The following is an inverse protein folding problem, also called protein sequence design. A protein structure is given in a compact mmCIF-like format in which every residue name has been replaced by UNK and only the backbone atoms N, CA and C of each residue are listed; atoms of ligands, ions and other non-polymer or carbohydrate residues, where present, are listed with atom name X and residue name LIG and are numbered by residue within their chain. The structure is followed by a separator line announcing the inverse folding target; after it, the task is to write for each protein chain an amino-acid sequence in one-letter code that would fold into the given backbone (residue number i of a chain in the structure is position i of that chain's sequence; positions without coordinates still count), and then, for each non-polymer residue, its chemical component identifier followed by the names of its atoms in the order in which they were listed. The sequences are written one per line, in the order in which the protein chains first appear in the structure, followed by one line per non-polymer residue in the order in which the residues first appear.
data_IF_828776814506
#
_entry.id   IF_828776814506
#
_cell.length_a   1.000
_cell.length_b   1.000
_cell.length_c   1.000
_cell.angle_alpha   90.00
_cell.angle_beta   90.00
_cell.angle_gamma   90.00
#
_symmetry.space_group_name_H-M   'P 1'
#
loop_
_entity.id
_entity.type
_entity.pdbx_description
1 polymer ?
#
# COMPACT_ATOMS: atom_id res chain seq x y z
N UNK A 1 -40.41 18.97 48.13
CA UNK A 1 -41.07 17.80 47.77
C UNK A 1 -41.17 18.79 46.21
N UNK A 2 -40.15 18.11 45.36
CA UNK A 2 -40.04 17.56 44.03
C UNK A 2 -40.62 17.44 42.99
N UNK A 3 -39.71 17.72 41.89
CA UNK A 3 -39.87 18.38 40.31
C UNK A 3 -38.42 18.14 39.91
N UNK A 4 -37.88 16.68 39.79
CA UNK A 4 -36.60 16.61 39.06
C UNK A 4 -35.99 15.11 38.85
N UNK A 5 -37.62 14.78 38.06
CA UNK A 5 -36.85 13.10 37.91
C UNK A 5 -38.01 12.83 36.57
N UNK A 6 -37.82 13.17 35.71
CA UNK A 6 -37.74 13.05 33.98
C UNK A 6 -37.20 13.43 33.26
N UNK A 7 -36.24 14.12 32.89
CA UNK A 7 -35.35 13.85 32.25
C UNK A 7 -34.40 12.99 31.55
N UNK A 8 -33.56 11.76 32.36
CA UNK A 8 -33.05 10.63 32.26
C UNK A 8 -33.40 9.92 31.00
N UNK A 9 -34.91 9.54 30.55
CA UNK A 9 -35.20 8.00 30.01
C UNK A 9 -35.31 8.58 28.45
N UNK A 10 -34.90 9.25 27.75
CA UNK A 10 -35.46 9.65 26.21
C UNK A 10 -34.09 9.77 25.62
N UNK A 11 -32.52 10.04 25.91
CA UNK A 11 -31.36 9.38 25.09
C UNK A 11 -31.21 8.12 25.01
N UNK A 12 -31.56 6.47 25.60
CA UNK A 12 -31.28 5.37 25.89
C UNK A 12 -31.58 4.89 24.64
N UNK A 13 -33.07 4.92 24.27
CA UNK A 13 -33.99 4.74 23.59
C UNK A 13 -33.74 4.73 22.07
N UNK A 14 -33.03 5.92 21.90
CA UNK A 14 -32.86 6.33 20.29
C UNK A 14 -30.95 6.16 19.74
N UNK A 15 -30.35 6.01 20.75
CA UNK A 15 -29.06 4.99 20.55
C UNK A 15 -29.49 3.84 20.01
N UNK A 16 -29.92 3.13 21.08
CA UNK A 16 -30.35 1.79 20.60
C UNK A 16 -30.65 1.46 18.91
N UNK A 17 -31.60 2.51 19.00
CA UNK A 17 -32.00 1.63 17.47
C UNK A 17 -31.80 2.33 16.38
N UNK A 18 -30.70 3.81 16.42
CA UNK A 18 -29.54 4.22 15.71
C UNK A 18 -28.61 3.21 15.37
N UNK A 19 -28.30 2.28 16.62
CA UNK A 19 -26.98 1.26 16.43
C UNK A 19 -27.71 0.16 15.63
N UNK A 20 -28.81 -0.48 15.46
CA UNK A 20 -29.84 -1.45 15.11
C UNK A 20 -29.55 -0.90 14.04
N UNK A 21 -30.12 0.30 13.07
CA UNK A 21 -30.26 0.31 11.80
C UNK A 21 -29.00 0.47 11.09
N UNK A 22 -27.75 1.00 11.61
CA UNK A 22 -26.86 0.74 11.16
C UNK A 22 -26.28 -0.33 10.89
N UNK A 23 -26.37 -1.68 11.83
CA UNK A 23 -26.37 -2.63 11.80
C UNK A 23 -26.43 -3.56 10.63
N UNK A 24 -28.23 -3.24 10.58
CA UNK A 24 -28.94 -3.89 9.61
C UNK A 24 -28.16 -3.47 8.21
N UNK A 25 -28.22 -2.19 8.08
CA UNK A 25 -27.70 -1.92 6.97
C UNK A 25 -26.48 -2.36 6.06
N UNK A 26 -25.48 -2.63 7.40
CA UNK A 26 -24.05 -3.53 7.03
C UNK A 26 -24.50 -5.08 6.64
N UNK A 27 -24.92 -5.20 7.42
CA UNK A 27 -25.77 -6.68 7.32
C UNK A 27 -26.04 -6.94 5.30
N UNK A 28 -27.03 -6.37 5.38
CA UNK A 28 -27.70 -6.52 4.13
C UNK A 28 -26.86 -5.92 3.14
N UNK A 29 -25.71 -5.09 2.81
CA UNK A 29 -24.94 -4.70 2.12
C UNK A 29 -23.47 -5.52 1.89
N UNK A 30 -23.22 -5.94 2.96
CA UNK A 30 -21.85 -6.46 2.85
C UNK A 30 -21.98 -7.84 2.20
N UNK A 31 -21.72 -8.25 1.11
CA UNK A 31 -21.19 -9.27 0.18
C UNK A 31 -20.31 -10.41 0.34
N UNK A 32 -20.33 -11.14 1.13
CA UNK A 32 -19.83 -12.41 1.70
C UNK A 32 -18.77 -12.92 1.35
N UNK A 33 -17.33 -13.38 1.36
CA UNK A 33 -16.63 -13.56 0.18
C UNK A 33 -16.99 -15.64 0.55
N UNK A 34 -17.23 -15.81 0.13
CA UNK A 34 -18.40 -17.27 -0.12
C UNK A 34 -17.37 -18.37 -0.69
N UNK A 35 -16.56 -18.12 -1.49
CA UNK A 35 -15.49 -18.66 -1.98
C UNK A 35 -13.90 -18.25 -1.50
N UNK A 36 -14.12 -18.58 -0.56
CA UNK A 36 -12.49 -18.19 0.15
C UNK A 36 -11.73 -16.76 0.00
N UNK A 37 -11.10 -16.63 0.06
CA UNK A 37 -9.55 -15.52 0.34
C UNK A 37 -8.26 -16.11 -0.51
N UNK A 38 -8.33 -17.55 -0.86
CA UNK A 38 -6.80 -17.88 -2.36
C UNK A 38 -7.76 -17.68 -3.11
N UNK A 39 -6.53 -17.03 -4.24
CA UNK A 39 -6.71 -17.35 -5.31
C UNK A 39 -6.76 -18.77 -5.84
N UNK A 40 -7.18 -18.45 -7.38
CA UNK A 40 -7.96 -19.64 -7.89
C UNK A 40 -9.09 -19.96 -7.68
N UNK A 41 -9.64 -19.62 -6.03
CA UNK A 41 -11.29 -19.76 -5.73
C UNK A 41 -12.05 -19.35 -6.97
N UNK A 42 -13.38 -20.08 -6.78
CA UNK A 42 -14.91 -19.66 -7.54
C UNK A 42 -14.79 -17.82 -7.34
N UNK A 43 -14.94 -17.00 -8.72
CA UNK A 43 -14.99 -16.15 -8.22
C UNK A 43 -16.80 -15.12 -8.69
N UNK A 44 -17.63 -16.11 -8.51
CA UNK A 44 -19.26 -15.98 -8.45
C UNK A 44 -19.66 -14.95 -7.13
N UNK A 45 -18.81 -14.89 -6.23
CA UNK A 45 -19.20 -13.82 -5.01
C UNK A 45 -18.41 -12.41 -4.96
N UNK A 46 -17.46 -12.37 -6.33
CA UNK A 46 -16.67 -10.97 -6.45
C UNK A 46 -17.58 -10.27 -7.56
N UNK A 47 -18.45 -11.16 -8.38
CA UNK A 47 -19.23 -10.43 -9.20
C UNK A 47 -19.80 -9.21 -9.15
N UNK A 48 -20.30 -8.78 -7.69
CA UNK A 48 -21.35 -7.87 -7.47
C UNK A 48 -19.50 -6.48 -7.97
N UNK A 49 -18.51 -6.75 -7.75
CA UNK A 49 -17.45 -5.50 -7.86
C UNK A 49 -17.76 -4.61 -9.27
N UNK A 50 -18.18 -5.88 -10.50
CA UNK A 50 -18.26 -5.26 -11.91
C UNK A 50 -19.15 -4.43 -12.10
N UNK A 51 -20.34 -3.94 -11.36
CA UNK A 51 -20.86 -2.58 -11.21
C UNK A 51 -19.98 -1.32 -10.02
N UNK A 52 -19.86 -1.91 -9.37
CA UNK A 52 -19.34 -1.09 -7.92
C UNK A 52 -17.77 -0.35 -9.03
N UNK A 53 -17.35 -1.24 -10.11
CA UNK A 53 -16.05 -0.93 -10.12
C UNK A 53 -16.12 -0.54 -11.98
N UNK A 54 -17.61 0.02 -12.06
CA UNK A 54 -17.46 0.48 -13.80
C UNK A 54 -17.07 1.82 -13.65
N UNK A 55 -16.16 2.34 -14.53
CA UNK A 55 -15.42 3.29 -15.13
C UNK A 55 -14.16 3.24 -13.76
N UNK A 56 -13.66 2.68 -13.26
CA UNK A 56 -12.90 3.00 -12.50
C UNK A 56 -11.75 2.47 -13.18
N UNK A 57 -10.56 3.47 -12.85
CA UNK A 57 -9.17 2.65 -13.37
C UNK A 57 -7.94 2.14 -12.62
N UNK A 58 -8.34 2.93 -11.30
CA UNK A 58 -7.28 2.37 -10.82
C UNK A 58 -7.94 1.80 -8.86
N UNK A 59 -7.86 0.94 -8.59
CA UNK A 59 -8.51 -0.14 -7.43
C UNK A 59 -7.19 0.43 -6.59
N UNK A 60 -6.98 0.73 -5.51
CA UNK A 60 -6.51 0.61 -4.20
C UNK A 60 -6.94 -0.58 -3.63
N UNK A 61 -5.74 -1.15 -3.50
CA UNK A 61 -6.20 -2.46 -2.02
C UNK A 61 -5.40 -2.10 -0.82
N UNK A 62 -5.87 -1.75 -0.19
CA UNK A 62 -5.18 -1.14 1.50
C UNK A 62 -4.92 -2.93 1.95
N UNK A 63 -4.40 -2.55 3.37
CA UNK A 63 -4.45 -3.38 4.01
C UNK A 63 -3.81 -2.55 5.88
N UNK A 64 -4.61 -3.18 6.88
CA UNK A 64 -4.06 -2.12 8.27
C UNK A 64 -2.84 -2.99 8.98
N UNK A 65 -2.40 -3.86 8.39
CA UNK A 65 -0.86 -4.33 8.83
C UNK A 65 -0.28 -5.25 7.36
N UNK A 66 0.86 -5.02 7.30
CA UNK A 66 1.88 -5.70 6.14
C UNK A 66 2.20 -6.91 6.33
N UNK A 67 1.62 -7.84 7.25
CA UNK A 67 2.39 -8.72 7.86
C UNK A 67 1.10 -10.00 7.77
N UNK A 68 0.15 -10.02 7.21
CA UNK A 68 -1.45 -10.76 7.48
C UNK A 68 -0.97 -11.85 6.22
N UNK A 69 -1.38 -13.21 6.22
CA UNK A 69 -1.55 -14.50 5.61
C UNK A 69 -2.79 -13.95 4.80
N UNK A 70 -4.02 -13.46 5.10
CA UNK A 70 -5.05 -13.83 5.08
C UNK A 70 -5.32 -12.42 3.84
N UNK A 71 -4.80 -11.00 4.39
CA UNK A 71 -4.82 -10.08 3.14
C UNK A 71 -4.02 -10.44 2.05
N UNK A 72 -3.09 -10.78 2.42
CA UNK A 72 -2.10 -11.31 0.79
C UNK A 72 -2.86 -12.07 0.30
N UNK A 73 -3.29 -12.95 0.22
CA UNK A 73 -4.41 -14.02 -0.06
C UNK A 73 -5.20 -13.54 -1.20
N UNK A 74 -6.21 -12.62 -0.12
CA UNK A 74 -7.35 -11.83 -0.82
C UNK A 74 -7.14 -10.85 -1.43
N UNK A 75 -6.06 -10.00 -1.35
CA UNK A 75 -5.42 -9.39 -2.25
C UNK A 75 -4.82 -9.89 -3.65
N UNK A 76 -4.44 -11.28 -3.79
CA UNK A 76 -3.96 -12.10 -4.86
C UNK A 76 -5.41 -12.20 -5.33
N UNK A 77 -6.10 -12.79 -4.84
CA UNK A 77 -7.53 -13.63 -5.51
C UNK A 77 -8.44 -12.09 -6.45
N UNK A 78 -7.93 -10.99 -5.46
CA UNK A 78 -8.74 -9.89 -5.81
C UNK A 78 -7.50 -9.40 -7.25
N UNK A 79 -6.51 -9.01 -7.32
CA UNK A 79 -5.79 -9.02 -8.34
C UNK A 79 -6.31 -10.21 -9.91
N UNK A 80 -6.35 -11.17 -9.20
CA UNK A 80 -6.70 -12.77 -10.49
C UNK A 80 -8.43 -11.77 -11.12
N UNK A 81 -8.99 -11.74 -10.27
CA UNK A 81 -10.20 -11.41 -10.73
C UNK A 81 -10.25 -9.88 -11.13
N UNK A 82 -9.70 -8.69 -11.17
CA UNK A 82 -9.50 -7.55 -11.84
C UNK A 82 -8.69 -7.75 -13.31
N UNK A 83 -7.93 -8.40 -13.09
CA UNK A 83 -6.89 -8.85 -14.64
C UNK A 83 -7.90 -9.77 -15.84
N UNK A 84 -8.55 -10.60 -15.19
CA UNK A 84 -9.28 -11.75 -15.98
C UNK A 84 -10.42 -11.16 -16.44
N UNK A 85 -11.46 -10.66 -15.58
CA UNK A 85 -12.64 -9.95 -15.46
C UNK A 85 -12.87 -8.56 -15.72
N UNK A 86 -12.25 -7.79 -15.52
CA UNK A 86 -12.45 -6.15 -15.46
C UNK A 86 -10.97 -5.72 -16.23
N UNK A 87 -9.88 -6.33 -16.95
CA UNK A 87 -8.89 -5.65 -17.70
C UNK A 87 -8.38 -5.04 -17.46
N UNK A 88 -8.00 -5.22 -16.14
CA UNK A 88 -6.48 -4.44 -15.24
C UNK A 88 -5.29 -5.04 -15.90
N UNK A 89 -4.25 -4.53 -15.86
CA UNK A 89 -3.07 -4.41 -16.61
C UNK A 89 -1.62 -4.56 -15.81
N UNK A 90 -2.02 -3.46 -14.85
CA UNK A 90 -0.52 -3.38 -14.36
C UNK A 90 -0.89 -3.23 -12.81
N UNK A 91 0.27 -4.33 -11.72
CA UNK A 91 0.12 -4.26 -10.39
C UNK A 91 1.37 -2.71 -10.12
N UNK A 92 0.96 -2.23 -9.02
CA UNK A 92 1.58 -1.26 -8.96
C UNK A 92 1.43 -1.17 -7.13
N UNK A 93 2.95 -1.77 -6.46
CA UNK A 93 2.82 -2.43 -5.74
C UNK A 93 3.65 -1.17 -4.68
N UNK A 94 3.52 -0.98 -3.59
CA UNK A 94 4.33 -0.30 -2.15
C UNK A 94 5.88 -1.10 -2.01
N UNK A 95 6.52 -0.87 -3.13
CA UNK A 95 7.66 -1.91 -2.97
C UNK A 95 8.89 -1.14 -3.65
N UNK A 96 9.72 -1.71 -3.98
CA UNK A 96 11.04 -0.67 -4.64
C UNK A 96 10.66 -0.42 -5.80
N UNK A 97 10.85 1.00 -6.64
CA UNK A 97 11.12 1.26 -7.49
C UNK A 97 12.22 1.06 -8.29
N UNK A 98 13.49 0.85 -7.60
CA UNK A 98 14.57 0.12 -8.25
C UNK A 98 14.17 -0.77 -8.53
N UNK A 99 14.19 -1.70 -7.56
CA UNK A 99 14.60 -3.22 -7.65
C UNK A 99 13.17 -4.08 -8.64
N UNK A 100 11.93 -3.13 -8.65
CA UNK A 100 10.55 -3.55 -8.95
C UNK A 100 10.43 -3.95 -10.66
N UNK A 101 11.91 -3.60 -11.44
CA UNK A 101 12.03 -4.20 -12.90
C UNK A 101 12.81 -5.45 -13.41
N UNK A 102 13.37 -6.16 -12.05
CA UNK A 102 13.65 -7.15 -12.42
C UNK A 102 12.24 -7.85 -11.59
N UNK A 103 11.29 -7.68 -10.90
CA UNK A 103 10.06 -8.37 -10.65
C UNK A 103 9.23 -8.21 -11.81
N UNK A 104 9.26 -7.18 -12.99
CA UNK A 104 8.60 -7.07 -14.04
C UNK A 104 8.89 -7.88 -15.32
N UNK A 105 10.40 -7.99 -15.05
CA UNK A 105 11.30 -9.05 -16.28
C UNK A 105 10.93 -10.08 -15.99
N UNK A 106 11.24 -10.72 -14.86
CA UNK A 106 10.08 -11.95 -14.23
C UNK A 106 9.05 -12.61 -14.44
N UNK A 107 7.63 -11.73 -14.30
CA UNK A 107 6.37 -11.67 -14.44
C UNK A 107 6.24 -11.71 -15.95
N UNK A 108 6.87 -11.01 -16.81
CA UNK A 108 6.48 -11.09 -18.60
C UNK A 108 7.55 -12.05 -19.42
N UNK A 109 8.38 -11.98 -18.55
CA UNK A 109 9.47 -13.13 -19.54
C UNK A 109 10.10 -14.35 -18.92
N UNK A 110 10.14 -14.75 -17.38
CA UNK A 110 10.25 -15.29 -16.28
C UNK A 110 11.86 -15.59 -16.13
N UNK A 111 12.68 -14.30 -16.39
CA UNK A 111 13.81 -13.91 -15.99
C UNK A 111 14.16 -13.75 -14.54
N UNK A 112 14.78 -14.93 -14.31
CA UNK A 112 15.53 -14.59 -12.74
C UNK A 112 14.68 -15.62 -11.88
N UNK A 113 14.99 -16.10 -10.99
CA UNK A 113 14.70 -16.98 -9.84
C UNK A 113 13.64 -15.65 -8.76
N UNK A 114 12.51 -16.55 -8.96
CA UNK A 114 11.37 -15.63 -8.55
C UNK A 114 11.84 -14.75 -6.69
N UNK A 115 11.97 -15.94 -6.05
CA UNK A 115 12.55 -15.57 -4.43
C UNK A 115 13.53 -14.70 -4.65
N UNK A 116 14.39 -14.74 -5.35
CA UNK A 116 15.20 -13.77 -5.66
C UNK A 116 14.89 -12.75 -6.42
N UNK A 117 13.86 -12.37 -7.22
CA UNK A 117 13.79 -11.20 -7.33
C UNK A 117 12.81 -10.19 -6.11
N UNK A 118 12.40 -11.36 -5.84
CA UNK A 118 10.99 -10.43 -4.21
C UNK A 118 12.54 -10.24 -2.82
N UNK A 119 13.15 -10.94 -3.16
CA UNK A 119 14.43 -10.51 -2.14
C UNK A 119 15.24 -9.24 -2.43
N UNK A 120 15.22 -9.10 -3.89
CA UNK A 120 15.50 -7.87 -4.22
C UNK A 120 15.04 -6.84 -4.04
N UNK A 121 13.85 -6.60 -3.42
CA UNK A 121 13.00 -5.37 -3.35
C UNK A 121 13.35 -4.55 -2.08
N UNK A 122 14.30 -5.48 -1.41
CA UNK A 122 14.40 -4.92 0.14
C UNK A 122 13.73 -4.88 0.98
N UNK A 123 12.53 -4.98 1.07
CA UNK A 123 11.26 -4.92 2.20
C UNK A 123 11.39 -6.93 2.55
N UNK A 124 10.93 -6.95 3.93
CA UNK A 124 11.24 -8.16 4.83
C UNK A 124 9.07 -8.68 4.51
N UNK A 125 8.83 -7.31 4.35
CA UNK A 125 7.31 -7.46 4.09
C UNK A 125 6.89 -8.04 2.86
N UNK A 126 7.70 -8.09 1.25
CA UNK A 126 7.04 -8.32 0.54
C UNK A 126 7.94 -9.83 0.17
N UNK A 127 8.83 -10.28 0.93
CA UNK A 127 9.69 -11.17 1.26
C UNK A 127 8.54 -12.69 1.68
N UNK A 128 7.33 -12.78 1.33
CA UNK A 128 6.38 -13.93 1.78
C UNK A 128 6.15 -15.27 0.34
N UNK A 129 5.84 -16.27 1.28
CA UNK A 129 5.34 -17.22 -0.22
C UNK A 129 4.10 -16.71 -1.02
N UNK A 130 3.18 -16.06 0.15
CA UNK A 130 2.17 -15.43 -0.72
C UNK A 130 2.32 -14.01 -1.77
N UNK A 131 3.23 -13.31 -1.72
CA UNK A 131 3.64 -12.64 -2.90
C UNK A 131 4.41 -13.26 -3.54
N UNK A 132 5.07 -14.69 -3.45
CA UNK A 132 5.76 -15.67 -4.45
C UNK A 132 4.60 -15.89 -4.90
N UNK A 133 3.88 -16.70 -4.55
CA UNK A 133 2.19 -17.06 -5.29
C UNK A 133 1.67 -16.48 -6.31
N UNK A 134 1.76 -14.82 -5.83
CA UNK A 134 1.12 -14.19 -6.72
C UNK A 134 1.91 -13.61 -7.93
N UNK A 135 3.35 -13.41 -7.68
CA UNK A 135 4.17 -13.37 -9.11
C UNK A 135 4.35 -14.63 -9.73
N UNK A 136 4.32 -15.64 -9.44
CA UNK A 136 4.30 -17.16 -10.35
C UNK A 136 2.90 -16.65 -10.66
N UNK A 137 1.93 -16.93 -10.37
CA UNK A 137 0.80 -16.20 -11.14
C UNK A 137 0.92 -15.20 -12.49
N UNK A 138 1.29 -14.15 -11.85
CA UNK A 138 1.52 -13.34 -13.36
C UNK A 138 2.38 -14.08 -13.89
N UNK A 139 2.92 -14.77 -13.52
CA UNK A 139 3.71 -15.15 -14.82
C UNK A 139 3.51 -16.06 -15.56
N UNK A 140 2.36 -17.31 -15.10
CA UNK A 140 1.90 -18.25 -15.50
C UNK A 140 0.80 -18.09 -16.60
N UNK A 141 -0.20 -16.58 -16.15
CA UNK A 141 -0.92 -15.53 -16.65
C UNK A 141 -0.43 -15.12 -18.09
N UNK A 142 0.58 -14.42 -17.87
CA UNK A 142 1.31 -13.37 -19.18
C UNK A 142 1.98 -14.84 -19.90
N UNK A 143 1.85 -16.45 -19.66
CA UNK A 143 2.84 -17.29 -20.41
C UNK A 143 2.00 -17.52 -21.71
N UNK A 144 2.66 -17.39 -22.96
CA UNK A 144 1.87 -17.18 -24.59
C UNK A 144 1.19 -16.22 -24.77
N UNK A 145 1.07 -14.96 -24.15
CA UNK A 145 0.31 -13.65 -24.70
C UNK A 145 1.19 -13.12 -24.88
N UNK A 146 0.72 -11.93 -26.13
CA UNK A 146 1.61 -11.00 -26.82
C UNK A 146 1.92 -9.63 -25.69
N UNK A 147 2.48 -9.01 -25.72
CA UNK A 147 3.36 -8.00 -24.80
C UNK A 147 2.00 -6.88 -24.62
N UNK A 148 1.46 -7.13 -25.13
CA UNK A 148 0.04 -5.57 -24.80
C UNK A 148 -0.95 -6.52 -23.97
N UNK A 149 -0.80 -7.66 -23.64
CA UNK A 149 -2.51 -8.54 -22.98
C UNK A 149 -1.40 -8.92 -21.76
N UNK A 150 -0.33 -8.94 -21.58
CA UNK A 150 0.65 -8.95 -20.83
C UNK A 150 0.04 -7.89 -19.29
N UNK A 151 0.21 -8.61 -17.85
CA UNK A 151 -0.26 -8.02 -16.50
C UNK A 151 1.35 -7.63 -16.27
N UNK A 152 1.35 -6.49 -15.90
CA UNK A 152 3.04 -5.77 -15.59
C UNK A 152 2.98 -5.83 -14.29
N UNK A 153 4.22 -5.74 -13.52
CA UNK A 153 4.59 -5.32 -12.46
C UNK A 153 5.49 -3.87 -12.29
N UNK A 154 4.85 -3.11 -11.35
CA UNK A 154 5.86 -1.71 -11.07
C UNK A 154 6.10 -1.49 -9.22
N UNK A 155 7.02 -1.35 -8.84
CA UNK A 155 7.51 -0.81 -8.26
C UNK A 155 7.08 0.72 -7.66
N UNK A 156 6.41 0.80 -6.79
CA UNK A 156 6.12 2.92 -6.83
C UNK A 156 7.09 3.04 -5.77
N UNK A 157 7.58 2.75 -5.04
CA UNK A 157 8.09 3.50 -3.44
C UNK A 157 9.85 3.68 -3.87
N UNK A 158 10.19 4.88 -4.11
CA UNK A 158 11.52 5.21 -4.24
C UNK A 158 12.80 5.24 -3.49
N UNK A 159 11.97 4.33 -2.02
CA UNK A 159 13.06 3.66 -1.13
C UNK A 159 14.01 2.79 -1.50
N UNK A 160 15.16 2.32 -1.34
CA UNK A 160 15.88 1.38 -1.63
C UNK A 160 16.44 1.55 -2.76
N UNK A 161 17.33 2.57 -3.11
CA UNK A 161 17.52 3.12 -4.33
C UNK A 161 18.97 2.19 -5.12
N UNK A 162 19.34 1.16 -4.63
CA UNK A 162 20.49 0.57 -4.45
C UNK A 162 20.72 -0.10 -6.21
N UNK A 163 19.78 -0.46 -6.41
CA UNK A 163 19.58 -1.47 -8.27
C UNK A 163 19.65 -0.27 -9.13
N UNK A 164 19.28 0.75 -9.04
CA UNK A 164 19.12 1.98 -9.50
C UNK A 164 21.06 2.52 -10.03
N UNK A 165 21.22 2.73 -8.72
CA UNK A 165 23.12 3.25 -8.73
C UNK A 165 23.80 2.01 -9.79
N UNK A 166 23.31 1.01 -9.28
CA UNK A 166 23.86 -0.22 -9.98
C UNK A 166 23.76 -0.13 -11.76
N UNK A 167 22.56 0.32 -12.06
CA UNK A 167 21.78 0.61 -13.35
C UNK A 167 22.85 1.67 -13.99
N UNK A 168 23.00 2.20 -13.52
CA UNK A 168 23.49 4.15 -13.91
C UNK A 168 24.85 3.62 -13.78
N UNK A 169 25.73 2.66 -13.34
CA UNK A 169 27.28 2.82 -12.95
C UNK A 169 27.39 1.62 -14.42
N UNK A 170 26.83 0.93 -14.73
CA UNK A 170 26.82 0.06 -16.07
C UNK A 170 26.43 0.93 -16.92
N UNK A 171 25.56 1.97 -17.33
CA UNK A 171 25.62 2.87 -18.30
C UNK A 171 26.63 3.80 -18.52
N UNK A 172 26.71 4.20 -17.34
CA UNK A 172 27.81 5.18 -17.40
C UNK A 172 28.94 4.62 -17.71
N UNK A 173 29.33 3.13 -17.23
CA UNK A 173 30.75 2.80 -17.82
C UNK A 173 30.89 2.38 -19.27
N UNK A 174 29.83 2.52 -20.02
CA UNK A 174 29.86 2.52 -21.48
C UNK A 174 29.69 3.47 -22.29
N UNK A 175 29.11 4.73 -21.45
CA UNK A 175 29.39 6.06 -22.32
C UNK A 175 30.30 7.39 -22.02
N UNK A 176 30.51 7.47 -20.30
CA UNK A 176 31.32 8.46 -19.27
C UNK A 176 32.25 7.75 -18.30
N UNK A 177 32.89 6.71 -18.71
CA UNK A 177 33.64 6.17 -17.82
C UNK A 177 34.13 7.22 -16.33
N UNK A 178 34.68 8.36 -17.31
CA UNK A 178 34.97 9.69 -16.07
C UNK A 178 34.07 10.32 -15.55
N UNK A 179 32.97 9.76 -15.63
CA UNK A 179 31.70 10.02 -14.31
C UNK A 179 32.15 8.73 -13.12
N UNK A 180 32.31 8.10 -13.55
CA UNK A 180 32.01 6.99 -12.42
C UNK A 180 32.63 7.47 -11.03
N UNK A 181 33.94 8.22 -10.46
CA UNK A 181 34.43 8.36 -9.30
C UNK A 181 33.30 9.29 -8.62
N UNK A 182 32.72 10.45 -9.35
CA UNK A 182 31.76 11.26 -8.96
C UNK A 182 30.24 10.48 -8.36
N UNK A 183 29.75 9.67 -9.00
CA UNK A 183 28.81 8.82 -8.90
C UNK A 183 28.70 8.40 -7.98
N UNK A 184 30.70 7.24 -7.26
CA UNK A 184 30.22 6.70 -6.49
C UNK A 184 30.57 7.51 -5.08
N UNK A 185 31.29 8.48 -5.48
CA UNK A 185 31.95 9.42 -3.93
C UNK A 185 30.46 10.27 -3.44
N UNK A 186 29.72 10.93 -4.51
CA UNK A 186 28.82 11.89 -3.87
C UNK A 186 27.46 11.03 -4.26
N UNK A 187 26.69 9.98 -4.30
CA UNK A 187 25.15 9.36 -4.51
C UNK A 187 25.56 7.91 -3.78
N UNK A 188 26.92 7.21 -4.16
CA UNK A 188 26.64 5.77 -3.73
C UNK A 188 26.42 5.57 -1.97
N UNK A 189 25.68 6.62 -1.49
CA UNK A 189 25.30 6.60 -0.30
C UNK A 189 24.31 6.52 -0.29
N UNK A 190 23.41 6.66 -1.61
CA UNK A 190 21.70 6.16 -1.59
C UNK A 190 21.80 4.57 -2.10
N UNK A 191 22.78 3.60 -1.95
CA UNK A 191 22.51 2.02 -2.25
C UNK A 191 22.24 2.08 -0.31
N UNK A 192 22.72 2.53 0.46
CA UNK A 192 22.03 2.37 2.47
C UNK A 192 21.52 3.16 2.48
N UNK A 193 21.32 4.26 2.44
CA UNK A 193 20.25 5.55 3.25
C UNK A 193 18.76 5.16 2.93
N UNK A 194 17.94 5.31 4.00
CA UNK A 194 17.18 5.21 4.19
C UNK A 194 16.14 6.82 4.39
N UNK A 195 15.00 7.04 4.42
CA UNK A 195 13.82 7.98 4.39
C UNK A 195 14.45 9.10 5.64
N UNK A 196 15.03 10.26 5.32
CA UNK A 196 14.97 11.58 6.58
C UNK A 196 16.55 10.98 7.15
N UNK A 197 17.33 9.88 6.79
CA UNK A 197 18.45 9.85 7.60
C UNK A 197 19.69 11.05 7.73
N UNK A 198 19.52 11.81 6.54
CA UNK A 198 20.41 12.71 6.42
C UNK A 198 19.81 14.31 6.17
N UNK A 199 19.09 14.71 7.11
CA UNK A 199 18.49 15.73 6.91
C UNK A 199 19.33 17.12 6.59
N UNK A 200 18.97 17.45 5.14
CA UNK A 200 19.51 18.51 5.06
C UNK A 200 18.79 19.52 4.10
N UNK A 201 18.70 20.93 4.77
CA UNK A 201 18.17 21.83 4.30
C UNK A 201 18.52 22.54 2.67
N UNK A 202 19.85 22.35 2.12
CA UNK A 202 20.83 22.68 1.34
C UNK A 202 19.76 21.48 0.27
N UNK A 203 19.59 20.18 0.59
CA UNK A 203 19.12 19.55 -0.44
C UNK A 203 20.42 18.77 -1.12
N UNK A 204 21.81 19.17 -1.26
CA UNK A 204 22.62 18.97 -1.70
C UNK A 204 23.14 17.76 -2.53
N UNK A 205 22.55 16.42 -2.13
CA UNK A 205 22.62 15.15 -2.50
C UNK A 205 21.65 15.11 -3.80
N UNK A 206 20.36 15.65 -3.64
CA UNK A 206 19.07 16.10 -4.32
C UNK A 206 19.72 16.89 -5.90
N UNK A 207 20.09 17.86 -5.23
CA UNK A 207 21.04 18.85 -6.63
C UNK A 207 22.40 18.00 -7.49
N UNK A 208 22.75 16.68 -7.07
CA UNK A 208 23.85 15.95 -7.62
C UNK A 208 23.22 14.83 -8.74
N UNK A 209 21.78 14.81 -7.37
CA UNK A 209 21.14 13.83 -8.72
C UNK A 209 20.34 14.31 -9.85
N UNK A 210 19.77 15.45 -9.58
CA UNK A 210 19.09 16.33 -10.75
C UNK A 210 20.61 16.23 -11.63
N UNK A 211 21.43 16.74 -11.46
CA UNK A 211 22.71 16.88 -12.53
C UNK A 211 23.04 15.97 -13.23
N UNK A 212 23.02 14.33 -12.33
CA UNK A 212 23.29 13.29 -13.29
C UNK A 212 21.75 13.00 -13.88
N UNK A 213 20.89 13.04 -13.93
CA UNK A 213 19.65 13.22 -14.32
C UNK A 213 19.48 14.23 -15.90
N UNK A 214 19.81 15.26 -15.15
CA UNK A 214 19.85 16.31 -16.79
C UNK A 214 21.31 15.84 -18.01
N UNK A 215 22.24 15.21 -17.00
CA UNK A 215 22.91 14.35 -18.01
C UNK A 215 22.95 13.30 -18.94
N UNK A 216 21.99 12.35 -17.93
CA UNK A 216 21.57 11.57 -18.79
C UNK A 216 20.28 11.44 -19.76
N UNK A 217 20.14 12.47 -19.68
CA UNK A 217 18.90 13.00 -20.82
C UNK A 217 19.29 13.04 -22.01
N UNK A 218 20.65 13.88 -22.28
CA UNK A 218 21.31 13.54 -23.63
C UNK A 218 20.98 12.38 -24.12
N UNK A 219 21.20 11.03 -23.35
CA UNK A 219 20.79 10.17 -24.16
C UNK A 219 19.43 8.89 -23.95
N UNK A 220 18.43 10.00 -24.11
CA UNK A 220 17.02 9.27 -23.88
C UNK A 220 16.59 8.49 -24.87
N UNK A 221 17.14 8.95 -26.17
CA UNK A 221 16.96 8.59 -27.66
C UNK A 221 17.32 7.20 -27.93
N UNK A 222 18.03 6.73 -26.95
CA UNK A 222 18.75 5.17 -27.27
C UNK A 222 17.81 4.34 -25.79
N UNK A 223 17.44 2.99 -25.83
CA UNK A 223 17.10 1.93 -25.47
C UNK A 223 17.66 2.09 -23.63
N UNK A 224 18.99 1.92 -23.85
CA UNK A 224 19.54 2.14 -22.49
C UNK A 224 19.57 3.14 -21.87
N UNK A 225 20.25 4.45 -22.43
CA UNK A 225 19.83 5.83 -21.81
C UNK A 225 17.90 5.78 -21.48
N UNK A 226 16.62 5.23 -22.24
CA UNK A 226 15.66 5.76 -21.43
C UNK A 226 15.54 4.79 -20.22
N UNK A 227 16.58 3.66 -19.83
CA UNK A 227 16.33 2.74 -18.37
C UNK A 227 16.79 3.77 -17.46
N UNK A 228 18.28 4.53 -18.04
CA UNK A 228 19.09 5.08 -17.52
C UNK A 228 18.38 6.55 -16.81
N UNK A 229 17.56 7.26 -17.47
CA UNK A 229 16.73 8.24 -17.53
C UNK A 229 15.78 8.04 -16.16
N UNK A 230 14.95 6.93 -16.48
CA UNK A 230 14.39 6.62 -15.77
C UNK A 230 14.76 6.16 -13.87
N UNK A 231 15.93 5.68 -14.15
CA UNK A 231 16.80 5.01 -12.51
C UNK A 231 17.15 6.23 -11.99
N UNK A 232 17.51 7.27 -12.77
CA UNK A 232 18.33 9.07 -12.12
C UNK A 232 16.99 9.53 -11.70
N UNK A 233 15.67 9.79 -12.17
CA UNK A 233 14.35 9.89 -11.76
C UNK A 233 13.95 9.20 -10.13
N UNK A 234 14.43 8.01 -9.98
CA UNK A 234 14.14 7.28 -8.85
C UNK A 234 15.47 8.15 -8.00
N UNK A 235 16.76 8.09 -8.45
CA UNK A 235 18.00 8.60 -7.61
C UNK A 235 17.33 9.81 -6.93
N UNK A 236 16.62 10.89 -8.05
CA UNK A 236 16.55 12.41 -6.99
C UNK A 236 15.31 12.40 -6.56
N UNK A 237 14.05 11.23 -6.95
CA UNK A 237 13.44 10.92 -5.15
C UNK A 237 13.50 10.52 -4.46
N UNK A 238 14.87 9.46 -4.39
CA UNK A 238 15.45 8.70 -2.88
C UNK A 238 16.52 10.07 -2.46
N UNK A 239 17.41 10.85 -3.25
CA UNK A 239 18.16 11.91 -2.58
C UNK A 239 16.96 12.78 -1.83
N UNK A 240 15.85 13.51 -1.96
CA UNK A 240 15.39 14.33 -1.39
C UNK A 240 14.54 13.21 -0.28
N UNK A 241 14.16 11.96 -0.49
CA UNK A 241 13.81 11.45 0.59
C UNK A 241 14.86 11.25 2.03
N UNK A 242 15.73 10.87 1.30
CA UNK A 242 16.92 11.42 2.41
C UNK A 242 17.40 11.91 3.37
N UNK A 243 17.26 13.83 2.30
CA UNK A 243 17.47 14.97 2.96
C UNK A 243 16.66 15.85 3.49
N UNK A 244 15.20 15.37 3.45
CA UNK A 244 14.22 15.63 3.92
C UNK A 244 13.91 15.10 5.85
N UNK A 245 13.54 16.27 6.31
CA UNK A 245 13.15 15.64 7.96
C UNK A 245 12.14 14.98 8.32
N UNK A 246 11.78 14.43 8.98
CA UNK A 246 11.07 13.32 9.27
C UNK A 246 9.52 14.28 10.32
N UNK A 247 10.40 15.40 10.52
CA UNK A 247 9.62 16.34 11.23
C UNK A 247 9.46 17.97 10.84
N UNK A 248 8.43 18.53 10.58
CA UNK A 248 8.54 19.42 9.92
C UNK A 248 7.04 20.41 10.36
N UNK A 249 7.41 21.74 10.86
CA UNK A 249 6.05 22.15 11.25
C UNK A 249 4.58 22.48 9.88
N UNK A 250 5.07 22.35 8.90
CA UNK A 250 4.53 22.16 7.61
C UNK A 250 3.90 20.46 7.42
N UNK A 251 3.02 19.78 7.73
CA UNK A 251 2.99 17.94 6.95
C UNK A 251 3.28 18.07 5.67
N UNK A 252 2.89 18.62 5.00
CA UNK A 252 3.22 18.43 3.56
C UNK A 252 4.85 18.35 3.18
N UNK A 253 5.59 19.33 4.18
CA UNK A 253 7.27 19.36 4.06
C UNK A 253 7.82 17.96 4.37
N UNK A 254 7.26 17.18 5.04
CA UNK A 254 7.87 16.17 5.66
C UNK A 254 8.37 14.81 4.76
N UNK A 255 9.23 14.30 5.37
CA UNK A 255 9.59 13.30 4.65
C UNK A 255 8.16 11.88 3.95
N UNK A 256 7.53 11.98 4.94
CA UNK A 256 6.60 11.28 4.57
C UNK A 256 5.51 11.63 3.63
N UNK A 257 5.13 12.88 3.66
CA UNK A 257 4.05 13.75 2.26
C UNK A 257 5.18 13.37 0.87
N UNK A 258 6.29 13.57 1.25
CA UNK A 258 7.22 13.71 -0.05
C UNK A 258 7.19 11.82 -0.53
N UNK A 259 7.09 10.83 0.37
CA UNK A 259 7.24 9.78 -0.23
C UNK A 259 5.46 9.42 -0.95
N UNK A 260 4.98 9.72 -0.47
CA UNK A 260 3.45 9.50 -0.47
C UNK A 260 3.37 10.23 -2.09
N UNK A 261 3.42 10.93 -2.09
CA UNK A 261 3.29 11.86 -3.80
C UNK A 261 4.21 11.59 -4.63
N UNK A 262 5.61 11.18 -4.15
CA UNK A 262 6.35 10.26 -5.37
C UNK A 262 5.41 8.67 -5.79
N UNK A 263 4.94 8.10 -4.82
CA UNK A 263 4.11 6.99 -5.58
C UNK A 263 3.34 6.96 -6.11
N UNK A 264 2.39 8.25 -5.67
CA UNK A 264 1.08 8.78 -6.60
C UNK A 264 1.79 9.19 -7.75
N UNK A 265 2.89 9.71 -8.25
CA UNK A 265 3.78 10.42 -9.50
C UNK A 265 3.98 8.65 -9.87
N UNK A 266 4.24 8.05 -9.27
CA UNK A 266 4.77 6.98 -10.20
C UNK A 266 3.34 5.87 -10.77
N UNK A 267 2.24 5.69 -10.03
CA UNK A 267 0.75 5.62 -10.36
C UNK A 267 0.82 6.42 -12.00
N UNK A 268 0.41 7.90 -11.31
CA UNK A 268 0.34 8.85 -12.77
C UNK A 268 1.45 8.52 -14.13
N UNK A 269 2.73 7.52 -14.11
CA UNK A 269 3.27 7.67 -15.12
C UNK A 269 2.85 6.90 -15.73
N UNK A 270 2.59 5.55 -15.08
CA UNK A 270 2.05 4.43 -16.07
C UNK A 270 0.80 4.78 -16.34
N UNK A 271 -0.36 5.29 -16.07
CA UNK A 271 -1.56 5.35 -16.65
C UNK A 271 -1.34 6.93 -17.78
N UNK A 272 -0.14 7.72 -17.47
CA UNK A 272 0.01 8.32 -18.87
C UNK A 272 0.63 8.17 -20.40
N UNK A 273 1.36 6.86 -19.78
CA UNK A 273 2.87 5.99 -20.08
C UNK A 273 1.69 5.07 -21.30
N UNK A 274 0.72 4.77 -20.73
CA UNK A 274 -0.57 3.53 -21.31
C UNK A 274 -2.18 4.42 -20.93
N UNK A 275 -2.74 5.06 -21.91
CA UNK A 275 -4.32 5.80 -21.26
C UNK A 275 -4.95 4.98 -21.48
N UNK A 276 -5.04 3.39 -21.91
CA UNK A 276 -5.79 2.10 -21.71
C UNK A 276 -5.45 1.61 -20.57
N UNK A 277 -4.54 1.85 -19.81
CA UNK A 277 -4.40 1.29 -18.23
C UNK A 277 -4.89 0.86 -17.22
N UNK A 278 -5.28 -0.16 -16.57
CA UNK A 278 -5.65 -0.15 -15.58
C UNK A 278 -4.84 -0.72 -14.21
N UNK A 279 -4.89 -0.17 -12.82
CA UNK A 279 -4.10 -0.16 -12.32
C UNK A 279 -4.47 -0.62 -11.02
N UNK A 280 -4.06 -2.14 -10.51
CA UNK A 280 -4.20 -2.44 -9.01
C UNK A 280 -3.40 -2.27 -8.46
N UNK A 281 -3.35 -1.16 -7.51
CA UNK A 281 -2.72 -0.44 -6.68
C UNK A 281 -2.42 -1.49 -4.82
N UNK A 282 -1.32 -2.03 -4.95
CA UNK A 282 -0.99 -2.73 -3.30
C UNK A 282 -0.40 -1.62 -2.37
N UNK A 283 -1.06 -1.28 -1.52
CA UNK A 283 -0.16 0.03 -0.40
C UNK A 283 -0.83 -0.56 1.23
N UNK A 284 -0.28 -0.27 1.85
CA UNK A 284 -1.28 0.13 3.63
C UNK A 284 -2.15 1.19 3.13
N UNK A 285 -3.01 0.49 4.26
CA UNK A 285 -4.88 1.36 4.37
C UNK A 285 -4.10 3.17 4.09
N UNK A 286 -3.14 3.51 5.24
CA UNK A 286 -2.80 4.56 5.32
C UNK A 286 -2.41 5.44 3.91
N UNK A 287 -1.74 4.53 3.09
CA UNK A 287 -1.30 5.18 1.54
C UNK A 287 -2.57 5.29 0.43
N UNK A 288 -3.34 4.28 0.78
CA UNK A 288 -4.24 4.18 -0.30
C UNK A 288 -5.55 5.27 -0.21
N UNK A 289 -5.21 5.63 1.15
CA UNK A 289 -6.85 6.32 1.62
C UNK A 289 -7.01 7.98 0.86
N UNK A 290 -8.06 8.05 0.08
CA UNK A 290 -8.46 9.40 -0.34
C UNK A 290 -8.93 10.50 0.08
N UNK A 291 -8.95 10.80 0.97
CA UNK A 291 -8.87 11.56 1.70
C UNK A 291 -7.96 12.23 3.26
N UNK A 292 -7.90 13.47 3.55
CA UNK A 292 -7.31 13.64 4.51
C UNK A 292 -7.71 12.75 5.97
N UNK A 293 -6.74 12.02 6.37
CA UNK A 293 -6.93 11.69 7.87
C UNK A 293 -7.99 12.44 8.65
N UNK A 294 -8.50 11.62 9.66
CA UNK A 294 -8.99 12.92 10.99
C UNK A 294 -8.03 13.28 11.55
N UNK A 295 -6.77 13.39 11.34
CA UNK A 295 -5.80 14.36 12.31
C UNK A 295 -5.19 15.22 11.24
N UNK A 296 -5.20 16.66 11.19
CA UNK A 296 -4.81 17.40 9.72
C UNK A 296 -3.44 17.27 10.10
N UNK A 297 -2.58 17.10 11.51
CA UNK A 297 -1.54 17.07 11.46
C UNK A 297 -0.85 15.90 10.12
N UNK A 298 -1.62 14.86 9.73
CA UNK A 298 -0.95 13.69 9.01
C UNK A 298 -1.00 14.96 7.03
N UNK A 299 0.20 14.03 6.99
CA UNK A 299 0.33 15.12 5.51
C UNK A 299 -0.57 13.98 4.66
N UNK A 300 -1.38 14.65 3.27
CA UNK A 300 -1.80 14.13 2.45
C UNK A 300 -1.54 12.64 1.91
N UNK A 301 -2.03 11.42 1.86
CA UNK A 301 -1.85 10.07 1.23
C UNK A 301 -1.57 10.25 -0.15
N UNK A 302 -1.12 8.97 -0.44
CA UNK A 302 -0.92 8.72 -2.30
C UNK A 302 -2.47 8.70 -2.69
N UNK A 303 -3.30 8.20 -2.28
CA UNK A 303 -4.93 7.85 -2.92
C UNK A 303 -5.09 9.18 -2.73
N UNK A 304 -5.49 10.29 -1.89
CA UNK A 304 -5.38 11.78 -2.07
C UNK A 304 -5.37 12.14 -3.21
N UNK A 305 -3.62 12.42 -3.41
CA UNK A 305 -3.29 12.88 -4.63
C UNK A 305 -4.05 11.81 -6.00
N UNK A 306 -3.95 10.92 -6.10
CA UNK A 306 -4.84 10.04 -6.90
C UNK A 306 -6.57 10.25 -7.05
N UNK A 307 -7.08 10.65 -5.72
CA UNK A 307 -8.25 10.93 -6.25
C UNK A 307 -8.57 12.55 -6.75
N UNK A 308 -7.51 13.24 -6.22
CA UNK A 308 -7.98 14.88 -6.50
C UNK A 308 -7.63 14.82 -8.12
N UNK A 309 -6.53 13.72 -8.94
CA UNK A 309 -6.50 13.90 -10.28
C UNK A 309 -7.24 12.89 -11.15
N UNK A 310 -7.68 12.02 -10.65
CA UNK A 310 -9.15 10.97 -11.78
C UNK A 310 -10.06 10.85 -11.08
N UNK A 311 -10.46 11.42 -10.14
CA UNK A 311 -11.66 11.38 -9.53
C UNK A 311 -12.64 9.97 -9.01
N UNK A 312 -13.91 9.93 -9.58
CA UNK A 312 -14.25 8.69 -9.51
C UNK A 312 -13.66 7.16 -9.87
N UNK A 313 -12.93 8.09 -11.06
CA UNK A 313 -11.93 6.86 -11.76
C UNK A 313 -11.17 5.96 -10.48
N UNK A 314 -10.88 6.52 -9.71
CA UNK A 314 -9.74 5.49 -8.08
C UNK A 314 -10.82 5.29 -7.08
N UNK A 315 -10.99 4.11 -6.84
CA UNK A 315 -11.50 3.39 -5.75
C UNK A 315 -10.17 2.59 -4.73
N UNK A 316 -10.70 3.02 -3.57
CA UNK A 316 -10.35 2.97 -2.02
C UNK A 316 -10.45 2.07 -1.17
N UNK A 317 -10.05 0.70 -1.37
CA UNK A 317 -10.26 -0.36 -0.94
C UNK A 317 -9.80 -0.63 0.32
N UNK A 318 -10.14 -0.18 1.98
CA UNK A 318 -9.43 -0.45 3.04
C UNK A 318 -9.89 -2.13 3.47
N UNK A 319 -8.79 -2.87 3.74
CA UNK A 319 -9.04 -3.89 4.42
C UNK A 319 -8.57 -3.72 6.21
N UNK A 320 -9.53 -4.89 6.79
CA UNK A 320 -9.67 -4.40 8.28
C UNK A 320 -9.73 -5.78 8.42
N UNK A 321 -9.08 -6.17 9.82
CA UNK A 321 -9.49 -7.85 10.39
C UNK A 321 -9.93 -7.68 11.74
N UNK A 322 -10.66 -8.70 12.64
CA UNK A 322 -11.64 -8.74 13.55
C UNK A 322 -9.99 -9.39 14.82
N UNK A 323 -9.78 -10.76 14.31
CA UNK A 323 -8.58 -10.95 15.40
C UNK A 323 -7.63 -12.09 14.72
N UNK A 324 -6.77 -12.32 15.70
CA UNK A 324 -5.69 -13.22 15.18
C UNK A 324 -4.48 -13.36 15.50
N UNK A 325 -3.46 -13.09 14.61
CA UNK A 325 -2.10 -12.76 14.48
C UNK A 325 -1.42 -12.04 13.19
N UNK A 326 -0.36 -11.35 13.06
CA UNK A 326 0.03 -10.52 12.34
C UNK A 326 1.66 -10.63 12.42
N UNK A 327 2.54 -10.44 11.31
CA UNK A 327 4.07 -10.13 11.34
C UNK A 327 4.31 -9.11 11.47
N UNK A 328 5.05 -8.16 12.66
CA UNK A 328 6.12 -7.29 12.35
C UNK A 328 7.45 -7.10 13.29
N UNK A 329 8.17 -6.17 13.37
CA UNK A 329 9.27 -5.70 14.30
C UNK A 329 8.73 -4.94 15.60
N UNK A 330 9.11 -5.62 16.62
CA UNK A 330 8.83 -4.75 17.94
C UNK A 330 9.57 -4.00 18.33
N UNK A 331 9.47 -2.95 18.04
CA UNK A 331 10.54 -2.05 18.98
C UNK A 331 10.32 -1.31 20.34
N UNK A 332 11.47 -0.50 20.67
CA UNK A 332 11.45 -0.08 21.66
C UNK A 332 10.72 1.34 21.97
N UNK A 333 10.07 1.88 22.39
CA UNK A 333 9.67 3.69 22.43
C UNK A 333 11.21 3.93 23.32
N UNK A 334 11.26 4.91 22.04
CA UNK A 334 12.65 5.81 22.27
C UNK A 334 13.52 6.38 21.20
N UNK A 335 13.88 7.43 21.02
CA UNK A 335 14.77 7.84 20.19
C UNK A 335 15.89 7.05 18.89
N UNK A 336 15.97 5.86 19.36
CA UNK A 336 16.99 4.96 19.00
C UNK A 336 15.83 3.92 18.23
N UNK A 337 14.74 4.08 18.39
CA UNK A 337 13.91 2.69 17.25
C UNK A 337 14.07 3.03 15.88
N UNK A 338 14.95 3.88 15.14
CA UNK A 338 14.93 3.69 13.68
C UNK A 338 14.96 2.82 13.22
N UNK A 339 14.58 2.34 11.98
CA UNK A 339 14.47 1.73 10.95
C UNK A 339 15.90 0.63 11.14
N UNK A 340 17.37 1.92 10.80
CA UNK A 340 18.54 1.32 10.52
C UNK A 340 18.94 0.49 11.30
N UNK A 341 18.28 0.01 12.73
CA UNK A 341 18.58 -1.26 13.73
C UNK A 341 17.39 -2.30 13.52
N UNK A 342 17.43 -2.57 12.56
CA UNK A 342 16.45 -3.66 12.08
C UNK A 342 16.77 -4.58 11.30
N UNK A 343 17.81 -4.31 10.71
CA UNK A 343 18.70 -4.90 9.47
C UNK A 343 19.31 -6.40 9.66
N UNK A 344 18.70 -7.33 9.02
CA UNK A 344 18.92 -8.60 9.18
C UNK A 344 18.03 -9.46 10.48
N UNK A 345 17.02 -8.53 10.99
CA UNK A 345 16.28 -9.21 12.18
C UNK A 345 14.91 -10.15 11.72
N UNK A 346 14.57 -11.17 12.02
CA UNK A 346 13.26 -11.73 11.48
C UNK A 346 12.01 -10.80 12.21
N UNK A 347 10.70 -10.53 11.40
CA UNK A 347 9.94 -9.87 12.25
C UNK A 347 8.52 -11.04 12.89
N UNK A 348 8.57 -10.40 13.83
CA UNK A 348 7.73 -11.74 15.10
C UNK A 348 6.29 -11.76 14.92
N UNK A 349 5.86 -12.66 14.79
CA UNK A 349 4.34 -12.70 14.99
C UNK A 349 3.54 -11.75 16.51
N UNK A 350 2.98 -11.16 16.28
CA UNK A 350 1.82 -10.51 16.89
C UNK A 350 0.76 -10.41 17.42
N UNK A 351 0.46 -11.84 18.37
CA UNK A 351 -0.68 -11.83 18.39
C UNK A 351 -1.62 -10.94 19.03
N UNK A 352 -3.19 -10.62 18.56
CA UNK A 352 -4.37 -9.45 18.62
C UNK A 352 -5.42 -10.40 18.90
N UNK A 353 -6.36 -10.06 19.93
CA UNK A 353 -7.71 -10.55 20.76
C UNK A 353 -8.71 -9.63 19.33
N UNK A 354 -10.34 -9.82 20.11
CA UNK A 354 -10.86 -9.53 19.26
C UNK A 354 -10.69 -7.49 19.58
N UNK A 355 -11.69 -6.91 18.08
CA UNK A 355 -11.61 -5.66 18.29
C UNK A 355 -12.18 -4.85 19.04
N UNK A 356 -11.54 -3.41 20.07
CA UNK A 356 -12.09 -3.27 20.83
C UNK A 356 -13.57 -2.32 20.66
N UNK A 357 -14.78 -2.54 20.95
CA UNK A 357 -15.69 -2.45 20.66
C UNK A 357 -16.40 -1.23 20.23
N UNK A 358 -15.31 -0.06 20.08
CA UNK A 358 -15.26 1.42 19.84
C UNK A 358 -14.99 1.01 18.25
N UNK A 359 -14.31 0.22 17.51
CA UNK A 359 -13.63 0.02 16.34
C UNK A 359 -14.44 0.06 15.33
N UNK A 360 -14.02 0.35 14.03
CA UNK A 360 -14.93 -0.20 13.08
C UNK A 360 -14.89 -1.63 12.43
N UNK A 361 -13.83 -2.48 12.80
CA UNK A 361 -13.88 -3.82 13.08
C UNK A 361 -14.88 -4.72 14.01
N UNK A 362 -15.30 -3.80 14.71
CA UNK A 362 -16.00 -4.84 15.96
C UNK A 362 -17.39 -4.16 15.33
N UNK A 363 -17.89 -3.34 15.13
CA UNK A 363 -18.79 -2.77 14.40
C UNK A 363 -19.50 -4.00 13.21
N UNK A 364 -18.25 -4.01 11.91
CA UNK A 364 -18.50 -5.00 10.95
C UNK A 364 -18.75 -6.15 11.33
N UNK A 365 -17.40 -7.16 12.43
CA UNK A 365 -17.77 -8.26 12.91
C UNK A 365 -19.06 -8.58 13.69
N UNK A 366 -20.09 -7.30 14.14
CA UNK A 366 -21.30 -7.42 14.81
C UNK A 366 -22.36 -7.37 13.93
N UNK A 367 -22.35 -7.30 12.42
CA UNK A 367 -23.11 -7.07 11.58
C UNK A 367 -22.96 -8.46 10.50
N UNK A 368 -21.84 -8.99 10.28
CA UNK A 368 -21.59 -9.83 9.58
C UNK A 368 -20.58 -10.69 9.70
N UNK A 369 -20.27 -11.45 10.72
CA UNK A 369 -18.98 -11.52 11.51
C UNK A 369 -17.79 -12.84 10.81
N UNK A 370 -18.74 -13.03 9.86
CA UNK A 370 -17.80 -13.76 8.15
C UNK A 370 -16.89 -12.64 7.50
N UNK A 371 -15.74 -13.23 6.38
CA UNK A 371 -14.94 -12.81 5.80
C UNK A 371 -16.11 -12.22 4.80
N UNK A 372 -15.75 -10.70 4.51
CA UNK A 372 -16.92 -9.67 3.62
C UNK A 372 -15.95 -8.98 2.74
N UNK A 373 -16.90 -8.06 1.58
CA UNK A 373 -16.72 -6.76 1.41
C UNK A 373 -17.74 -5.79 1.43
N UNK A 374 -17.98 -4.84 1.32
CA UNK A 374 -18.66 -3.35 1.41
C UNK A 374 -18.49 -2.35 0.73
N UNK A 375 -19.34 -1.93 -0.03
CA UNK A 375 -19.40 -0.85 -0.83
C UNK A 375 -19.70 0.40 0.39
N UNK A 376 -19.02 0.96 0.67
CA UNK A 376 -19.25 2.47 1.32
C UNK A 376 -20.02 3.46 0.96
N UNK A 377 -20.05 3.45 -0.72
CA UNK A 377 -20.69 4.85 -1.44
C UNK A 377 -21.94 5.29 -1.01
N UNK A 378 -22.76 3.92 -1.13
CA UNK A 378 -24.55 3.89 -1.27
C UNK A 378 -24.57 4.27 0.40
N UNK A 379 -24.03 4.15 1.17
CA UNK A 379 -24.31 4.92 2.81
C UNK A 379 -24.04 6.04 2.54
N UNK A 380 -23.30 7.02 1.84
CA UNK A 380 -23.70 8.70 2.02
C UNK A 380 -24.31 9.13 1.05
N UNK A 381 -25.43 8.35 0.43
CA UNK A 381 -25.95 8.59 -0.61
C UNK A 381 -27.75 9.27 0.15
N UNK A 382 -27.88 10.18 -0.69
CA UNK A 382 -29.34 10.75 0.08
C UNK A 382 -30.44 10.06 0.34
N UNK A 383 -30.60 8.89 -0.62
CA UNK A 383 -31.72 7.75 0.20
C UNK A 383 -31.46 6.91 1.18
N UNK A 384 -29.95 6.74 1.49
CA UNK A 384 -29.39 6.46 2.23
C UNK A 384 -30.15 6.58 3.84
N UNK A 385 -30.43 5.34 5.00
CA UNK A 385 -31.27 6.03 6.35
C UNK A 385 -29.97 7.08 6.99
N UNK A 386 -30.84 7.92 7.45
CA UNK A 386 -30.27 9.29 8.07
C UNK A 386 -29.20 8.04 8.92
N UNK A 387 -29.59 7.55 10.39
CA UNK A 387 -28.54 6.77 10.90
C UNK A 387 -27.28 6.41 10.14
N UNK A 388 -27.49 5.54 9.10
CA UNK A 388 -26.15 5.56 8.51
C UNK A 388 -25.05 6.34 7.57
N UNK A 389 -25.74 7.37 7.04
CA UNK A 389 -25.26 8.84 6.76
C UNK A 389 -24.13 9.16 7.51
N UNK A 390 -25.10 9.52 8.94
CA UNK A 390 -24.62 10.03 10.04
C UNK A 390 -23.76 9.19 10.49
N UNK A 391 -23.51 7.77 10.11
CA UNK A 391 -22.40 6.53 10.73
C UNK A 391 -21.21 6.82 9.94
N UNK A 392 -21.38 6.82 8.43
CA UNK A 392 -20.59 6.91 7.73
C UNK A 392 -19.93 7.99 7.94
N UNK A 393 -19.86 9.48 7.85
CA UNK A 393 -18.98 10.32 7.80
C UNK A 393 -18.96 10.96 9.68
N UNK A 394 -19.29 9.93 10.76
CA UNK A 394 -18.78 10.16 11.84
C UNK A 394 -17.16 9.72 12.21
N UNK A 395 -16.35 10.56 12.59
CA UNK A 395 -15.19 9.73 13.60
C UNK A 395 -15.63 8.65 13.92
N UNK A 396 -14.48 7.61 13.66
CA UNK A 396 -14.75 6.12 14.07
C UNK A 396 -13.30 6.14 14.80
N UNK A 397 -12.70 4.84 15.55
CA UNK A 397 -11.31 4.38 15.55
C UNK A 397 -11.01 3.06 14.66
N UNK A 398 -10.03 2.57 13.98
CA UNK A 398 -9.40 1.47 13.58
C UNK A 398 -8.05 1.12 14.04
N UNK A 399 -7.98 -0.43 13.59
CA UNK A 399 -6.48 -0.76 13.71
C UNK A 399 -5.84 -0.53 13.01
N UNK A 400 -4.57 -0.05 13.02
CA UNK A 400 -3.29 0.01 11.77
C UNK A 400 -2.31 -0.41 12.30
N UNK A 401 -1.56 -0.57 11.73
CA UNK A 401 -0.05 -1.66 12.20
C UNK A 401 0.85 -1.67 11.01
N UNK A 402 1.82 -0.60 11.07
CA UNK A 402 2.67 -0.43 10.23
C UNK A 402 3.87 -1.99 10.49
N UNK A 403 4.81 -1.89 9.83
CA UNK A 403 5.63 -2.87 9.71
C UNK A 403 6.46 -2.62 11.14
N UNK A 404 6.46 -1.97 11.72
CA UNK A 404 7.02 -1.67 13.47
C UNK A 404 5.70 -1.19 13.84
N UNK A 405 5.63 -1.90 15.55
CA UNK A 405 4.89 -2.20 16.26
C UNK A 405 5.43 -1.81 17.37
N UNK A 406 4.92 -0.92 18.79
CA UNK A 406 5.67 -0.93 20.39
C UNK A 406 5.37 -1.89 20.91
N UNK A 407 6.36 -2.48 21.65
CA UNK A 407 6.92 -3.87 22.27
C UNK A 407 5.50 -4.09 22.96
N UNK A 408 5.04 -3.72 23.98
CA UNK A 408 3.62 -3.32 25.20
C UNK A 408 2.52 -3.06 24.63
N UNK A 409 2.54 -2.02 23.83
CA UNK A 409 1.19 -1.25 23.97
C UNK A 409 0.13 -1.43 22.03
N UNK A 410 1.03 -2.01 21.10
CA UNK A 410 0.41 -2.15 20.03
C UNK A 410 -1.04 -3.02 19.80
N UNK A 411 -1.26 -3.67 21.30
CA UNK A 411 -3.11 -4.33 21.66
C UNK A 411 -4.08 -3.08 21.60
N UNK A 412 -3.65 -2.10 21.67
CA UNK A 412 -4.21 -0.78 22.32
C UNK A 412 -4.07 0.24 21.06
N UNK A 413 -3.45 0.04 20.36
CA UNK A 413 -3.22 0.94 19.52
C UNK A 413 -4.50 1.29 18.27
N UNK A 414 -4.95 1.89 18.20
CA UNK A 414 -6.15 2.22 17.14
C UNK A 414 -5.68 4.00 16.61
N UNK A 415 -6.16 3.95 15.10
CA UNK A 415 -6.28 5.31 14.48
C UNK A 415 -7.69 6.18 14.16
N UNK A 416 -7.67 7.16 14.57
CA UNK A 416 -8.57 7.87 14.11
C UNK A 416 -9.44 7.99 12.30
N UNK A 417 -10.35 7.80 11.60
CA UNK A 417 -10.81 7.07 10.81
C UNK A 417 -11.93 8.06 10.33
N UNK A 418 -12.11 8.69 9.54
CA UNK A 418 -13.81 8.76 8.54
C UNK A 418 -13.72 8.32 7.10
N UNK A 419 -14.64 7.27 7.55
CA UNK A 419 -14.98 6.03 6.43
C UNK A 419 -15.79 6.82 5.21
N UNK A 420 -16.37 7.78 4.82
CA UNK A 420 -16.78 8.68 3.52
C UNK A 420 -15.27 8.85 3.51
N UNK A 421 -14.54 9.66 3.87
CA UNK A 421 -13.43 10.62 3.68
C UNK A 421 -12.55 9.47 3.09
N UNK A 422 -12.09 8.46 3.59
CA UNK A 422 -10.95 8.05 3.53
C UNK A 422 -10.97 6.51 2.38
N UNK A 423 -12.29 5.89 2.36
CA UNK A 423 -12.40 4.60 1.73
C UNK A 423 -13.58 4.69 0.98
N UNK A 424 -13.96 3.96 0.04
CA UNK A 424 -15.08 3.79 -1.55
C UNK A 424 -15.31 2.32 -0.51
N UNK A 425 -14.61 1.48 -0.26
CA UNK A 425 -14.74 0.25 0.19
C UNK A 425 -14.09 -0.23 1.45
N UNK A 426 -14.52 -1.71 2.42
CA UNK A 426 -14.20 -2.15 2.99
C UNK A 426 -13.84 -3.13 2.55
N UNK A 427 -12.92 -4.04 3.01
CA UNK A 427 -12.95 -6.08 2.79
C UNK A 427 -12.73 -6.02 4.66
N UNK A 428 -13.40 -6.60 4.82
CA UNK A 428 -13.07 -7.40 6.32
C UNK A 428 -12.73 -8.75 6.73
N UNK A 429 -11.73 -9.37 7.30
CA UNK A 429 -11.60 -10.51 7.43
C UNK A 429 -11.32 -11.14 9.12
N UNK A 430 -12.67 -11.78 9.19
CA UNK A 430 -12.99 -12.66 10.65
C UNK A 430 -11.27 -12.93 11.43
N UNK A 431 -10.83 -13.60 10.84
CA UNK A 431 -9.23 -13.80 11.66
C UNK A 431 -8.20 -13.92 10.77
N UNK A 432 -7.34 -13.12 11.20
CA UNK A 432 -5.72 -12.91 10.51
C UNK A 432 -4.84 -13.84 11.14
N UNK A 433 -3.83 -14.20 10.48
CA UNK A 433 -2.77 -15.29 10.81
C UNK A 433 -1.47 -14.21 9.96
N UNK A 434 -0.38 -14.83 10.84
CA UNK A 434 0.71 -14.68 9.76
C UNK A 434 1.30 -15.44 9.37
N UNK A 435 1.55 -13.92 7.95
CA UNK A 435 2.10 -14.04 6.72
C UNK A 435 3.57 -15.05 6.93
N UNK A 436 3.28 -16.37 5.78
CA UNK A 436 4.61 -17.23 5.51
C UNK A 436 5.91 -16.62 4.82
N UNK A 437 7.14 -16.04 5.97
CA UNK A 437 8.44 -15.80 4.90
C UNK A 437 8.89 -17.18 4.71
N UNK A 438 9.53 -15.93 3.48
CA UNK A 438 10.18 -17.39 1.96
C UNK A 438 11.14 -17.97 3.10
N UNK A 439 11.84 -18.98 3.18
CA UNK A 439 12.90 -19.40 3.72
C UNK A 439 14.29 -18.53 2.98
N UNK A 440 15.35 -18.65 4.20
CA UNK A 440 16.60 -17.78 3.22
C UNK A 440 17.06 -18.27 2.35
N UNK A 441 17.68 -18.15 1.01
CA UNK A 441 17.98 -19.10 -0.11
C UNK A 441 19.62 -19.39 0.51
N UNK A 442 19.69 -20.46 0.57
CA UNK A 442 20.54 -20.99 0.72
C UNK A 442 21.15 -21.94 -0.26
N UNK A 443 22.61 -21.13 -0.80
CA UNK A 443 23.16 -21.28 -2.16
C UNK A 443 23.71 -22.76 -1.87
N UNK A 444 23.16 -23.72 -2.97
CA UNK A 444 23.72 -24.88 -3.17
C UNK A 444 25.37 -24.70 -3.55
N UNK A 445 25.89 -24.54 -2.64
CA UNK A 445 27.58 -25.29 -2.62
C UNK A 445 28.12 -25.55 -4.18
N UNK A 446 28.78 -25.49 -4.81
CA UNK A 446 29.46 -26.36 -5.81
C UNK A 446 29.65 -27.87 -5.24
#
# INVERSE_FOLDING_TARGET
MSANDRETRSGGMGESGESGEVTGWLSRNSVPLSGGLTAGAPTADLQPLKEVLDGVRIVGLGESTHGTHEFFRLKHRLLEYLVTELGFTTLAMEASASAGPAVDAYVRSGVGDPAQVLTGLGFWTWRTEEVLDMIEWMRAYNDGRPANEQVRFAGIDPQRSGDSLAVLEAFLTSVAPDRLPALHSTLGILANAYPGSRPDPRQGLMHEAEKLLEYVRGYENIPAGAVAVRHARILVRAADLVTRSGQHPDPERTVSAARDRYMAEAVEEILDGDPAAKVVLWGHNSHIAKGRTADDAVPPPLGRHLRERYGDAYYALGLLFGEGSFRAHRIWPGPWSGVGGLTGRIAEGNPIGPAPATTVEAQLATATPADHLLDLRPAGADDAPRAVREWVAAPHTTRSFGALVPRWFYRRDVTPVRLSEEYDGLAYVAVSSDSRPIAPYRPVRP
#
